data_IF_680936122423
#
_entry.id   IF_680936122423
#
_cell.length_a   1.000
_cell.length_b   1.000
_cell.length_c   1.000
_cell.angle_alpha   90.00
_cell.angle_beta   90.00
_cell.angle_gamma   90.00
#
_symmetry.space_group_name_H-M   'P 1'
#
loop_
_entity.id
_entity.type
_entity.pdbx_description
1 polymer ?
#
# COMPACT_ATOMS: atom_id res chain seq x y z
N UNK A 1 17.35 15.36 3.10
CA UNK A 1 16.98 14.73 1.56
C UNK A 1 15.79 16.16 1.42
N UNK A 2 15.88 16.39 0.02
CA UNK A 2 14.82 17.39 -0.51
C UNK A 2 14.08 15.96 -1.20
N UNK A 3 12.49 16.60 -1.80
CA UNK A 3 11.53 15.33 -2.36
C UNK A 3 12.40 14.72 -3.72
N UNK A 4 13.19 15.49 -4.36
CA UNK A 4 13.85 15.23 -5.36
C UNK A 4 14.89 13.71 -5.11
N UNK A 5 15.49 14.08 -4.19
CA UNK A 5 16.66 13.07 -3.61
C UNK A 5 15.65 11.80 -2.84
N UNK A 6 14.34 12.22 -2.37
CA UNK A 6 13.85 10.98 -1.90
C UNK A 6 13.14 9.78 -3.19
N UNK A 7 12.78 10.53 -3.94
CA UNK A 7 12.32 10.26 -5.12
C UNK A 7 13.29 9.42 -5.50
N UNK A 8 14.72 10.01 -5.96
CA UNK A 8 15.70 8.86 -6.95
C UNK A 8 16.31 7.70 -5.94
N UNK A 9 16.52 7.95 -4.64
CA UNK A 9 16.46 6.81 -3.30
C UNK A 9 15.79 5.59 -3.65
N UNK A 10 14.20 6.46 -3.75
CA UNK A 10 13.17 5.30 -3.91
C UNK A 10 13.60 4.47 -5.36
N UNK A 11 13.47 5.25 -5.97
CA UNK A 11 14.03 4.88 -7.66
C UNK A 11 15.17 3.43 -8.03
N UNK A 12 16.10 4.03 -6.97
CA UNK A 12 17.15 3.33 -7.38
C UNK A 12 16.95 2.28 -6.08
N UNK A 13 16.26 1.68 -5.19
CA UNK A 13 15.66 0.72 -4.23
C UNK A 13 15.31 -0.52 -4.73
N UNK A 14 14.33 0.42 -5.76
CA UNK A 14 13.43 -1.02 -6.40
C UNK A 14 14.27 -2.06 -7.60
N UNK A 15 13.89 -3.10 -6.98
CA UNK A 15 14.77 -4.44 -8.34
C UNK A 15 13.76 -4.82 -9.12
N UNK A 16 14.19 -5.11 -10.59
CA UNK A 16 13.53 -5.70 -11.51
C UNK A 16 13.60 -6.98 -11.55
N UNK A 17 12.66 -8.06 -12.00
CA UNK A 17 12.94 -9.30 -12.23
C UNK A 17 12.02 -9.59 -13.31
N UNK A 18 12.59 -9.82 -14.21
CA UNK A 18 11.87 -10.07 -15.47
C UNK A 18 10.79 -11.41 -15.68
N UNK A 19 10.36 -11.86 -16.66
CA UNK A 19 9.47 -13.19 -16.28
C UNK A 19 8.88 -13.47 -15.14
N UNK A 20 8.61 -12.86 -14.29
CA UNK A 20 8.12 -13.09 -12.57
C UNK A 20 6.48 -12.48 -12.56
N UNK A 21 5.85 -13.07 -12.21
CA UNK A 21 6.03 -14.60 -11.75
C UNK A 21 5.57 -15.81 -12.81
N UNK A 22 5.37 -14.71 -13.95
CA UNK A 22 5.41 -15.33 -15.32
C UNK A 22 5.82 -14.75 -16.62
N UNK A 23 6.08 -15.18 -17.52
CA UNK A 23 6.48 -14.70 -18.68
C UNK A 23 5.70 -13.61 -19.22
N UNK A 24 6.27 -12.00 -19.77
CA UNK A 24 6.16 -10.55 -20.27
C UNK A 24 5.71 -9.90 -18.95
N UNK A 25 5.87 -10.54 -17.28
CA UNK A 25 5.68 -9.51 -16.76
C UNK A 25 7.39 -8.88 -15.87
N UNK A 26 7.60 -8.24 -15.95
CA UNK A 26 8.93 -7.26 -15.14
C UNK A 26 7.93 -7.16 -13.56
N UNK A 27 8.65 -8.05 -12.73
CA UNK A 27 7.95 -7.85 -11.23
C UNK A 27 8.61 -6.65 -10.59
N UNK A 28 8.24 -5.81 -9.68
CA UNK A 28 8.90 -4.99 -9.02
C UNK A 28 9.25 -4.70 -7.33
N UNK A 29 10.10 -5.30 -7.13
CA UNK A 29 10.53 -5.42 -5.62
C UNK A 29 11.26 -4.58 -5.15
N UNK A 30 10.54 -4.18 -3.99
CA UNK A 30 10.09 -3.44 -3.19
C UNK A 30 10.62 -3.51 -1.76
N UNK A 31 11.32 -4.63 -1.77
CA UNK A 31 11.73 -5.12 -0.26
C UNK A 31 13.33 -4.53 -0.14
N UNK A 32 13.85 -3.67 -0.57
CA UNK A 32 14.98 -3.26 -0.32
C UNK A 32 14.37 -1.55 0.28
N UNK A 33 13.72 -1.31 -0.25
CA UNK A 33 13.12 -0.04 0.77
C UNK A 33 12.54 -0.33 1.98
N UNK A 34 12.02 -1.39 1.90
CA UNK A 34 11.30 -2.14 3.72
C UNK A 34 12.49 -1.94 4.39
N UNK A 35 13.82 -2.57 3.97
CA UNK A 35 15.46 -3.26 4.67
C UNK A 35 15.77 -1.64 5.24
N UNK A 36 15.81 -0.73 4.68
CA UNK A 36 16.64 0.54 4.84
C UNK A 36 15.41 1.39 5.20
N UNK A 37 15.99 1.70 6.32
CA UNK A 37 15.52 2.56 7.43
C UNK A 37 14.92 4.37 6.98
N UNK A 38 15.95 4.28 6.10
CA UNK A 38 16.42 5.88 5.33
C UNK A 38 15.40 6.17 4.18
N UNK A 39 15.20 4.66 3.03
CA UNK A 39 14.66 4.69 1.79
C UNK A 39 12.73 4.69 2.69
N UNK A 40 12.69 3.73 3.75
CA UNK A 40 11.17 3.70 4.05
C UNK A 40 11.14 4.88 4.98
N UNK A 41 11.83 5.24 5.08
CA UNK A 41 11.26 6.96 5.77
C UNK A 41 11.22 8.05 4.75
N UNK A 42 11.98 7.84 3.88
CA UNK A 42 11.83 8.58 2.43
C UNK A 42 10.44 8.08 1.57
N UNK A 43 9.66 6.98 1.67
CA UNK A 43 9.08 6.63 1.17
C UNK A 43 7.30 7.80 1.75
N UNK A 44 7.37 7.59 2.89
CA UNK A 44 6.84 7.13 3.90
C UNK A 44 6.50 9.17 3.88
N UNK A 45 7.32 9.84 4.33
CA UNK A 45 7.74 11.42 3.99
C UNK A 45 7.28 12.07 2.64
N UNK A 46 7.40 10.64 1.40
CA UNK A 46 6.70 11.33 0.18
C UNK A 46 4.80 11.22 -0.06
N UNK A 47 4.55 9.83 1.03
CA UNK A 47 3.03 9.82 0.66
C UNK A 47 2.50 10.66 1.42
N UNK A 48 2.91 11.26 2.53
CA UNK A 48 2.27 12.46 3.72
C UNK A 48 2.50 13.61 2.93
N UNK A 49 3.32 14.21 2.14
CA UNK A 49 3.14 15.69 1.57
C UNK A 49 2.18 15.28 0.20
N UNK A 50 2.42 13.97 -0.33
CA UNK A 50 1.42 13.83 -1.48
C UNK A 50 -0.42 14.04 -0.71
N UNK A 51 -0.52 13.19 0.15
CA UNK A 51 -1.35 13.51 0.72
C UNK A 51 -2.05 14.91 1.35
N UNK A 52 -0.62 15.37 1.84
CA UNK A 52 -1.35 16.42 2.20
C UNK A 52 -1.92 17.69 1.55
N UNK A 53 -0.86 17.58 0.20
CA UNK A 53 -1.45 18.83 -0.61
C UNK A 53 -2.29 18.27 -1.11
N UNK A 54 -2.81 17.26 -1.26
CA UNK A 54 -4.30 16.78 -2.08
C UNK A 54 -5.39 16.48 -1.57
N UNK A 55 -5.82 16.52 -0.33
CA UNK A 55 -6.52 16.46 0.29
C UNK A 55 -6.72 16.89 1.75
N UNK A 56 -7.89 17.95 1.88
CA UNK A 56 -7.60 18.74 2.84
C UNK A 56 -8.53 18.08 4.14
N UNK A 57 -9.04 16.72 4.11
CA UNK A 57 -8.89 16.06 5.52
C UNK A 57 -8.59 14.56 5.45
N UNK A 58 -8.35 13.88 6.11
CA UNK A 58 -8.12 12.63 5.55
C UNK A 58 -8.66 12.04 7.20
N UNK A 59 -9.34 11.34 7.13
CA UNK A 59 -10.31 10.66 8.31
C UNK A 59 -9.60 9.32 8.62
N UNK A 60 -9.13 8.35 8.01
CA UNK A 60 -8.91 7.13 8.08
C UNK A 60 -7.67 6.67 6.73
N UNK A 61 -7.14 5.91 6.73
CA UNK A 61 -5.72 4.80 6.09
C UNK A 61 -6.53 3.74 6.23
N UNK A 62 -6.95 3.43 4.32
CA UNK A 62 -7.01 1.62 4.49
C UNK A 62 -5.48 0.89 3.42
N UNK A 63 -5.64 -0.23 3.98
CA UNK A 63 -4.66 -0.94 3.21
C UNK A 63 -5.41 -1.74 2.61
N UNK A 64 -4.71 -2.54 1.71
CA UNK A 64 -5.09 -3.90 1.10
C UNK A 64 -4.03 -4.64 0.88
N UNK A 65 -4.66 -6.26 1.22
CA UNK A 65 -4.05 -6.74 1.89
C UNK A 65 -3.21 -7.78 0.64
N UNK A 66 -1.79 -7.68 0.85
CA UNK A 66 -1.18 -8.12 2.24
C UNK A 66 0.09 -6.53 1.96
N UNK A 67 0.64 -6.25 0.64
CA UNK A 67 1.14 -5.20 0.89
C UNK A 67 1.04 -3.96 0.99
N UNK A 68 0.06 -3.50 0.71
CA UNK A 68 -0.32 -2.20 1.44
C UNK A 68 -0.70 -1.97 2.95
N UNK A 69 -0.13 -3.16 3.10
CA UNK A 69 0.00 -3.04 5.47
C UNK A 69 1.64 -2.80 5.77
N UNK A 70 2.34 -2.66 4.97
CA UNK A 70 3.60 -2.54 4.53
C UNK A 70 3.47 -0.72 5.12
N UNK A 71 2.83 0.13 4.57
CA UNK A 71 3.04 1.63 4.49
C UNK A 71 1.81 1.46 5.22
N UNK A 72 0.88 1.33 5.26
CA UNK A 72 -1.02 1.69 5.45
C UNK A 72 -0.85 1.85 7.20
N UNK A 73 -0.06 1.78 8.40
CA UNK A 73 -0.19 2.05 9.58
C UNK A 73 0.95 2.79 9.72
N UNK A 74 1.53 3.12 9.47
CA UNK A 74 2.93 3.46 9.45
C UNK A 74 2.67 5.13 8.99
N UNK A 75 1.75 5.49 8.08
CA UNK A 75 1.01 6.36 7.55
C UNK A 75 -0.15 6.95 8.48
N UNK A 76 -0.80 5.88 8.44
CA UNK A 76 -2.08 6.30 9.96
C UNK A 76 -1.40 6.35 10.64
N UNK A 77 -0.53 6.50 11.45
CA UNK A 77 0.42 7.19 12.68
C UNK A 77 0.95 8.17 12.36
N UNK A 78 1.26 8.63 11.29
CA UNK A 78 1.87 10.03 10.99
C UNK A 78 0.38 11.02 10.91
N UNK A 79 -0.65 10.38 10.35
CA UNK A 79 -1.69 11.50 10.09
C UNK A 79 -2.78 11.54 11.61
N UNK A 80 -2.17 10.70 12.54
CA UNK A 80 -2.88 10.51 13.69
C UNK A 80 -4.29 10.19 13.44
N UNK A 81 -4.69 8.96 12.75
CA UNK A 81 -6.08 8.39 12.25
C UNK A 81 -6.01 7.38 12.57
N UNK A 82 -6.90 6.38 12.52
CA UNK A 82 -7.54 5.19 12.16
C UNK A 82 -6.41 4.37 11.52
N UNK A 83 -6.53 3.17 11.27
CA UNK A 83 -6.04 2.17 9.96
C UNK A 83 -7.18 0.94 10.27
N UNK A 84 -7.64 1.02 8.77
CA UNK A 84 -8.47 -0.16 7.99
C UNK A 84 -7.82 -1.35 7.40
N UNK A 85 -8.23 -2.26 7.68
CA UNK A 85 -7.63 -3.61 6.81
C UNK A 85 -8.89 -4.03 6.16
N UNK A 86 -8.36 -3.78 4.52
CA UNK A 86 -9.30 -4.36 3.34
C UNK A 86 -8.47 -5.73 3.26
N UNK A 87 -9.33 -6.95 3.25
CA UNK A 87 -8.83 -8.19 3.05
C UNK A 87 -9.30 -9.29 1.98
N UNK A 88 -8.78 -10.30 1.40
CA UNK A 88 -9.76 -11.45 0.92
C UNK A 88 -10.60 -11.76 1.72
N UNK A 89 -12.17 -12.54 0.66
CA UNK A 89 -12.78 -13.17 1.43
C UNK A 89 -12.26 -14.14 2.73
N UNK A 90 -13.23 -13.91 3.57
CA UNK A 90 -13.27 -14.80 4.71
C UNK A 90 -11.55 -14.72 5.77
N UNK A 91 -11.47 -13.20 5.97
CA UNK A 91 -9.96 -13.10 5.93
C UNK A 91 -10.10 -12.17 7.35
N UNK A 92 -11.28 -11.65 7.09
CA UNK A 92 -11.61 -10.85 8.29
C UNK A 92 -13.09 -11.36 9.30
N UNK A 93 -12.61 -11.16 10.41
CA UNK A 93 -14.05 -11.66 11.67
C UNK A 93 -15.07 -10.32 11.70
N UNK A 94 -16.37 -11.12 11.49
CA UNK A 94 -17.66 -10.28 12.13
C UNK A 94 -18.57 -9.84 10.87
N UNK A 95 -18.89 -8.98 10.55
CA UNK A 95 -19.92 -8.46 9.77
C UNK A 95 -19.12 -7.84 8.96
N UNK A 96 -19.05 -8.11 7.05
CA UNK A 96 -17.99 -7.45 6.47
C UNK A 96 -18.22 -7.02 5.22
N UNK A 97 -18.63 -6.10 4.38
CA UNK A 97 -18.94 -5.34 2.73
C UNK A 97 -17.69 -5.96 2.09
N UNK A 98 -18.51 -6.52 0.71
CA UNK A 98 -17.93 -6.95 -0.47
C UNK A 98 -17.91 -6.43 -1.28
N UNK A 99 -16.78 -6.10 -2.31
CA UNK A 99 -16.43 -5.68 -3.41
C UNK A 99 -15.83 -6.78 -4.34
N UNK A 100 -16.24 -7.24 -5.35
CA UNK A 100 -15.91 -8.27 -6.39
C UNK A 100 -15.16 -7.31 -7.43
N UNK A 101 -14.27 -7.66 -8.04
CA UNK A 101 -13.36 -7.29 -9.76
C UNK A 101 -12.91 -8.23 -9.76
N UNK A 102 -13.10 -8.13 -11.57
CA UNK A 102 -11.96 -9.07 -12.31
C UNK A 102 -10.92 -8.50 -12.63
N UNK A 103 -10.11 -9.86 -12.92
CA UNK A 103 -8.43 -10.03 -13.24
C UNK A 103 -8.40 -10.03 -14.29
N UNK A 104 -7.47 -9.30 -15.01
CA UNK A 104 -7.28 -9.17 -16.26
C UNK A 104 -6.78 -10.50 -17.16
N UNK A 105 -6.46 -11.63 -16.08
CA UNK A 105 -5.57 -12.90 -16.36
C UNK A 105 -5.86 -13.99 -15.56
N UNK A 106 -7.56 -13.94 -14.59
CA UNK A 106 -7.94 -14.75 -13.42
C UNK A 106 -9.17 -14.61 -13.42
N UNK A 107 -9.69 -15.77 -12.52
CA UNK A 107 -10.83 -15.77 -11.78
C UNK A 107 -11.42 -14.36 -11.08
N UNK A 108 -12.79 -14.31 -10.77
CA UNK A 108 -13.19 -13.32 -10.00
C UNK A 108 -12.41 -13.46 -8.40
N UNK A 109 -11.42 -12.01 -8.16
CA UNK A 109 -11.45 -11.96 -6.92
C UNK A 109 -11.88 -11.37 -6.31
N UNK A 110 -12.86 -11.12 -4.59
CA UNK A 110 -13.50 -10.52 -3.97
C UNK A 110 -12.69 -10.34 -2.80
N UNK A 111 -12.84 -8.62 -2.92
CA UNK A 111 -12.49 -8.54 -1.60
C UNK A 111 -13.26 -7.99 -0.60
N UNK A 112 -12.74 -7.89 0.28
CA UNK A 112 -13.55 -7.45 1.59
C UNK A 112 -13.28 -6.42 2.24
N UNK A 113 -13.80 -5.10 2.38
CA UNK A 113 -13.66 -4.04 3.65
C UNK A 113 -14.53 -4.21 4.61
N UNK A 114 -13.23 -4.52 5.36
CA UNK A 114 -13.81 -4.19 6.94
C UNK A 114 -14.64 -2.81 6.75
N UNK A 115 -16.05 -3.35 6.94
CA UNK A 115 -16.83 -2.28 8.14
C UNK A 115 -16.56 -2.19 9.35
N UNK A 116 -15.86 -0.94 9.60
CA UNK A 116 -16.04 -0.45 10.77
C UNK A 116 -16.77 0.22 10.78
N UNK A 117 -18.20 0.11 11.44
CA UNK A 117 -19.17 0.59 12.29
C UNK A 117 -18.36 1.31 13.34
N UNK A 118 -17.59 2.68 13.26
CA UNK A 118 -17.58 3.33 14.57
C UNK A 118 -18.06 4.76 13.83
#
# INVERSE_FOLDING_TARGET
MNEGDKRALLRSSVREFLDFPSPGICFRDITPILKDPTAFSAAIDLFESYLRDHFPKIDLIAGLDSRGFLFGPALAQRFGIGFVLIRKKGKLPGPTECVSYSLEYGKVSTMYKALLIV
#
